data_IF_831618626991
#
_entry.id   IF_831618626991
#
_cell.length_a   1.000
_cell.length_b   1.000
_cell.length_c   1.000
_cell.angle_alpha   90.00
_cell.angle_beta   90.00
_cell.angle_gamma   90.00
#
_symmetry.space_group_name_H-M   'P 1'
#
loop_
_entity.id
_entity.type
_entity.pdbx_description
1 polymer ?
#
# COMPACT_ATOMS: atom_id res chain seq x y z
N UNK A 1 -8.45 24.15 2.92
CA UNK A 1 -7.14 23.58 2.53
C UNK A 1 -7.59 22.10 3.18
N UNK A 2 -8.11 21.23 2.22
CA UNK A 2 -8.64 20.09 2.79
C UNK A 2 -7.53 19.17 2.19
N UNK A 3 -6.87 18.90 2.89
CA UNK A 3 -6.08 17.66 2.06
C UNK A 3 -6.80 15.96 2.53
N UNK A 4 -6.91 15.73 0.89
CA UNK A 4 -7.90 14.94 1.18
C UNK A 4 -6.98 13.48 1.54
N UNK A 5 -7.38 13.26 2.79
CA UNK A 5 -6.91 12.00 3.44
C UNK A 5 -7.10 10.19 2.94
N UNK A 6 -7.77 10.45 1.83
CA UNK A 6 -8.26 9.26 0.96
C UNK A 6 -7.14 8.91 -0.18
N UNK A 7 -6.33 9.40 -0.36
CA UNK A 7 -5.28 9.60 -1.59
C UNK A 7 -4.69 7.84 -1.03
N UNK A 8 -5.64 6.91 -1.81
CA UNK A 8 -5.42 5.25 -1.99
C UNK A 8 -4.35 4.86 -2.89
N UNK A 9 -3.13 4.31 -2.17
CA UNK A 9 -2.01 4.10 -2.98
C UNK A 9 -1.58 2.42 -3.70
N UNK A 10 -1.27 2.02 -4.90
CA UNK A 10 -1.00 0.54 -5.17
C UNK A 10 0.44 0.23 -4.90
N UNK A 11 0.96 -0.62 -3.86
CA UNK A 11 2.19 -0.21 -3.51
C UNK A 11 2.56 -2.00 -3.71
N UNK A 12 3.94 -2.55 -4.62
CA UNK A 12 4.69 -3.84 -4.86
C UNK A 12 5.33 -3.64 -4.03
N UNK A 13 5.22 -4.88 -3.08
CA UNK A 13 6.31 -5.42 -2.09
C UNK A 13 6.92 -6.70 -2.52
N UNK A 14 8.55 -7.07 -2.50
CA UNK A 14 8.96 -8.59 -2.69
C UNK A 14 8.48 -9.32 -1.00
N UNK A 15 8.73 -8.87 -0.64
CA UNK A 15 8.37 -9.96 0.84
C UNK A 15 7.48 -9.19 1.98
N UNK A 16 5.94 -9.77 2.53
CA UNK A 16 5.72 -9.17 3.92
C UNK A 16 5.10 -10.72 4.44
N UNK A 17 5.17 -10.43 6.03
CA UNK A 17 4.00 -11.25 6.54
C UNK A 17 2.06 -10.77 6.17
N UNK A 18 1.80 -12.22 5.97
CA UNK A 18 0.45 -12.31 5.70
C UNK A 18 -0.23 -11.33 6.43
N UNK A 19 0.06 -11.82 7.84
CA UNK A 19 -0.57 -10.91 8.98
C UNK A 19 -0.81 -10.36 9.11
N UNK A 20 0.18 -9.18 8.58
CA UNK A 20 0.15 -8.19 8.22
C UNK A 20 -0.20 -7.05 7.37
N UNK A 21 -0.93 -7.22 6.33
CA UNK A 21 -1.38 -6.92 4.90
C UNK A 21 -2.27 -6.14 5.29
N UNK A 22 -3.20 -6.70 6.18
CA UNK A 22 -4.67 -5.73 6.45
C UNK A 22 -4.23 -4.27 7.26
N UNK A 23 -3.08 -4.45 8.16
CA UNK A 23 -2.35 -3.43 8.86
C UNK A 23 -1.36 -2.83 8.07
N UNK A 24 -1.03 -2.87 7.20
CA UNK A 24 -0.16 -1.83 5.59
C UNK A 24 -1.25 -1.49 5.01
N UNK A 25 -2.16 -2.49 4.88
CA UNK A 25 -3.29 -1.42 3.71
C UNK A 25 -4.07 -0.45 4.63
N UNK A 26 -4.47 -0.43 6.27
CA UNK A 26 -5.11 0.51 6.67
C UNK A 26 -3.76 1.74 7.36
N UNK A 27 -3.14 1.36 7.53
CA UNK A 27 -1.82 2.35 7.94
C UNK A 27 -1.30 2.84 6.90
N UNK A 28 -1.05 2.47 5.71
CA UNK A 28 -0.67 3.49 4.63
C UNK A 28 -1.31 3.91 3.41
N UNK A 29 -2.63 3.40 3.73
CA UNK A 29 -3.69 4.03 3.00
C UNK A 29 -3.84 2.82 1.43
N UNK A 30 -3.06 1.55 1.70
CA UNK A 30 -2.84 1.13 0.52
C UNK A 30 -4.01 0.41 -0.10
N UNK A 31 -4.69 0.37 -1.25
CA UNK A 31 -5.70 -0.04 -1.75
C UNK A 31 -5.12 -1.51 -2.56
N UNK A 32 -3.80 -1.49 -3.23
CA UNK A 32 -3.69 -3.17 -3.38
C UNK A 32 -2.14 -3.44 -3.43
N UNK A 33 -2.04 -4.08 -2.17
CA UNK A 33 -0.61 -4.59 -2.21
C UNK A 33 -0.13 -5.73 -3.18
N UNK A 34 0.90 -5.80 -3.41
CA UNK A 34 1.15 -7.06 -5.15
C UNK A 34 2.76 -7.21 -4.15
N UNK A 35 2.57 -8.60 -4.97
CA UNK A 35 3.79 -9.24 -3.89
C UNK A 35 4.89 -9.07 -5.83
N UNK A 36 6.40 -8.35 -6.00
CA UNK A 36 7.21 -8.62 -6.67
C UNK A 36 8.47 -8.39 -6.51
N UNK A 37 9.23 -8.22 -7.32
CA UNK A 37 10.84 -8.50 -6.77
C UNK A 37 11.32 -6.56 -6.50
N UNK A 38 10.91 -5.55 -6.58
CA UNK A 38 11.28 -4.47 -6.21
C UNK A 38 9.91 -3.72 -5.69
N UNK A 39 10.48 -2.77 -4.59
CA UNK A 39 9.39 -2.24 -4.03
C UNK A 39 9.26 -1.12 -4.97
N UNK A 40 8.14 -0.91 -5.38
CA UNK A 40 7.05 0.01 -6.28
C UNK A 40 5.71 0.62 -5.57
N UNK A 41 5.75 1.96 -5.58
CA UNK A 41 4.70 2.69 -4.91
C UNK A 41 4.04 3.52 -6.45
N UNK A 42 2.48 3.12 -6.46
CA UNK A 42 1.69 4.19 -7.52
C UNK A 42 0.63 5.01 -7.27
N UNK A 43 0.78 5.87 -6.93
CA UNK A 43 -0.09 6.75 -7.04
C UNK A 43 -0.87 7.22 -7.89
N UNK A 44 -2.66 7.00 -7.57
CA UNK A 44 -3.29 7.73 -8.75
C UNK A 44 -4.05 8.77 -8.54
#
# INVERSE_FOLDING_TARGET
LGTELDERVNVVLKDWPKKFEEEIKKKAMVNNLTKGERFIVIRK
#
